data_IF_837290856064
#
_entry.id   IF_837290856064
#
_cell.length_a   1.000
_cell.length_b   1.000
_cell.length_c   1.000
_cell.angle_alpha   90.00
_cell.angle_beta   90.00
_cell.angle_gamma   90.00
#
_symmetry.space_group_name_H-M   'P 1'
#
loop_
_entity.id
_entity.type
_entity.pdbx_description
1 polymer ?
#
# COMPACT_ATOMS: atom_id res chain seq x y z
N UNK A 1 -11.55 4.79 -89.78
CA UNK A 1 -12.66 6.12 -89.73
C UNK A 1 -13.59 5.42 -88.83
N UNK A 2 -13.85 5.83 -87.55
CA UNK A 2 -14.55 5.83 -86.41
C UNK A 2 -16.33 5.05 -86.21
N UNK A 3 -16.51 4.11 -85.32
CA UNK A 3 -17.34 3.88 -84.63
C UNK A 3 -17.26 3.83 -83.33
N UNK A 4 -17.96 4.30 -82.68
CA UNK A 4 -20.01 4.38 -82.29
C UNK A 4 -20.19 4.13 -80.93
N UNK A 5 -20.28 5.39 -80.12
CA UNK A 5 -20.56 5.16 -78.55
C UNK A 5 -21.62 3.75 -78.81
N UNK A 6 -21.07 3.06 -77.30
CA UNK A 6 -22.18 2.61 -76.34
C UNK A 6 -21.81 2.44 -75.03
N UNK A 7 -22.49 2.18 -73.70
CA UNK A 7 -21.91 2.25 -72.25
C UNK A 7 -21.86 3.74 -71.02
N UNK A 8 -23.08 4.02 -71.78
CA UNK A 8 -23.48 4.58 -70.35
C UNK A 8 -24.14 3.69 -69.48
N UNK A 9 -24.46 3.58 -68.41
CA UNK A 9 -25.41 2.54 -67.15
C UNK A 9 -24.63 1.27 -67.01
N UNK A 10 -23.38 0.84 -66.73
CA UNK A 10 -22.82 -0.27 -65.91
C UNK A 10 -21.74 0.23 -64.60
N UNK A 11 -21.63 0.95 -63.91
CA UNK A 11 -20.24 1.26 -63.08
C UNK A 11 -20.84 2.13 -61.91
N UNK A 12 -21.86 1.82 -61.77
CA UNK A 12 -22.77 2.33 -60.28
C UNK A 12 -23.21 1.47 -59.32
N UNK A 13 -23.54 0.29 -59.28
CA UNK A 13 -24.30 -0.51 -58.76
C UNK A 13 -23.11 -1.91 -58.62
N UNK A 14 -22.17 -1.44 -58.14
CA UNK A 14 -21.13 -2.43 -57.46
C UNK A 14 -20.19 -1.82 -56.13
N UNK A 15 -20.12 -0.54 -56.19
CA UNK A 15 -19.82 -0.24 -55.14
C UNK A 15 -20.79 0.61 -53.94
N UNK A 16 -22.16 0.54 -53.95
CA UNK A 16 -22.85 0.69 -52.93
C UNK A 16 -23.64 -0.46 -52.71
N UNK A 17 -23.30 -1.66 -52.69
CA UNK A 17 -23.63 -3.15 -51.54
C UNK A 17 -22.82 -3.64 -50.66
N UNK A 18 -21.40 -2.98 -50.94
CA UNK A 18 -20.70 -3.32 -50.16
C UNK A 18 -20.71 -2.35 -48.98
N UNK A 19 -20.35 -1.17 -48.98
CA UNK A 19 -20.73 0.09 -47.99
C UNK A 19 -22.42 0.01 -46.83
N UNK A 20 -23.54 -0.10 -47.56
CA UNK A 20 -24.62 -1.14 -46.60
C UNK A 20 -24.77 -2.15 -46.02
N UNK A 21 -23.98 -2.99 -46.34
CA UNK A 21 -23.65 -4.33 -45.64
C UNK A 21 -22.58 -4.49 -43.89
N UNK A 22 -21.92 -2.98 -44.20
CA UNK A 22 -21.26 -3.38 -42.91
C UNK A 22 -22.21 -2.30 -41.82
N UNK A 23 -23.15 -1.32 -42.42
CA UNK A 23 -24.12 -0.61 -41.74
C UNK A 23 -25.38 -1.08 -40.63
N UNK A 24 -25.80 -2.33 -40.78
CA UNK A 24 -26.81 -3.51 -40.27
C UNK A 24 -26.42 -4.59 -39.67
N UNK A 25 -25.10 -4.60 -39.14
CA UNK A 25 -24.31 -5.94 -38.04
C UNK A 25 -24.82 -5.16 -36.89
N UNK A 26 -24.76 -4.06 -36.80
CA UNK A 26 -24.70 -3.04 -35.61
C UNK A 26 -25.83 -3.35 -34.88
N UNK A 27 -27.00 -3.43 -34.96
CA UNK A 27 -28.67 -3.66 -34.14
C UNK A 27 -29.26 -4.22 -34.42
N UNK A 28 -28.87 -5.96 -33.92
CA UNK A 28 -29.19 -6.77 -33.19
C UNK A 28 -28.17 -7.74 -32.42
N UNK A 29 -27.18 -7.65 -31.48
CA UNK A 29 -26.79 -8.49 -30.68
C UNK A 29 -28.09 -8.50 -29.57
N UNK A 30 -28.98 -9.02 -29.58
CA UNK A 30 -30.40 -9.06 -28.56
C UNK A 30 -29.88 -8.81 -26.89
N UNK A 31 -29.69 -7.35 -27.07
CA UNK A 31 -29.74 -6.96 -25.64
C UNK A 31 -31.23 -6.85 -25.42
N UNK A 32 -31.30 -8.03 -24.59
CA UNK A 32 -32.37 -8.21 -23.64
C UNK A 32 -31.91 -6.60 -22.32
N UNK A 33 -32.75 -5.89 -23.37
CA UNK A 33 -32.76 -4.25 -22.85
C UNK A 33 -33.81 -4.45 -21.15
N UNK A 34 -33.07 -5.23 -20.19
CA UNK A 34 -33.19 -4.95 -18.85
C UNK A 34 -33.10 -4.06 -18.65
N UNK A 35 -34.09 -3.09 -17.95
CA UNK A 35 -34.39 -2.15 -17.04
C UNK A 35 -33.32 -1.69 -16.45
N UNK A 36 -31.95 -0.48 -16.87
CA UNK A 36 -31.43 -0.09 -15.90
C UNK A 36 -31.96 1.02 -15.01
N UNK A 37 -32.56 1.14 -13.77
CA UNK A 37 -32.70 2.08 -13.18
C UNK A 37 -32.01 3.40 -13.14
N UNK A 38 -32.37 3.97 -14.34
CA UNK A 38 -31.67 5.55 -14.35
C UNK A 38 -31.90 6.65 -13.67
N UNK A 39 -31.41 7.61 -13.25
CA UNK A 39 -31.84 8.81 -12.36
C UNK A 39 -31.68 8.31 -10.91
N UNK A 40 -30.62 8.32 -10.08
CA UNK A 40 -30.56 7.97 -8.67
C UNK A 40 -31.25 8.77 -8.02
N UNK A 41 -32.23 9.30 -7.47
CA UNK A 41 -33.08 9.45 -6.45
C UNK A 41 -33.77 8.62 -5.99
N UNK A 42 -34.43 8.09 -6.48
CA UNK A 42 -35.30 6.89 -5.82
C UNK A 42 -35.37 5.65 -7.04
N UNK A 43 -34.84 4.55 -6.19
CA UNK A 43 -34.85 3.30 -7.08
C UNK A 43 -35.89 2.24 -6.59
N UNK A 44 -36.18 1.47 -7.52
CA UNK A 44 -37.65 0.77 -7.31
C UNK A 44 -36.79 -0.38 -6.61
N UNK A 45 -38.24 -1.01 -5.84
CA UNK A 45 -37.57 -1.71 -4.65
C UNK A 45 -39.02 -2.58 -4.38
N UNK A 46 -38.59 -3.89 -4.00
CA UNK A 46 -39.92 -4.76 -2.93
C UNK A 46 -39.32 -5.15 -2.01
N UNK A 47 -39.78 -4.10 -0.93
CA UNK A 47 -39.45 -4.16 0.73
C UNK A 47 -37.54 -4.14 0.54
N UNK A 48 -37.44 -2.85 0.42
CA UNK A 48 -36.12 -2.01 0.55
C UNK A 48 -35.01 -3.05 -0.30
N UNK A 49 -35.34 -4.58 -1.39
CA UNK A 49 -34.81 -5.42 -1.84
C UNK A 49 -35.08 -4.75 -3.53
N UNK A 50 -33.76 -4.75 -3.57
CA UNK A 50 -33.44 -3.84 -5.42
C UNK A 50 -33.34 -5.37 -6.42
N UNK A 51 -33.25 -5.77 -7.53
CA UNK A 51 -33.24 -6.75 -7.92
C UNK A 51 -32.56 -6.30 -9.34
N UNK A 52 -32.24 -5.20 -9.85
CA UNK A 52 -31.72 -4.59 -10.85
C UNK A 52 -30.22 -3.76 -10.42
N UNK A 53 -29.39 -3.41 -11.74
CA UNK A 53 -28.28 -2.76 -11.57
C UNK A 53 -28.33 -1.50 -11.12
N UNK A 54 -28.05 -0.44 -10.58
CA UNK A 54 -28.35 1.09 -10.29
C UNK A 54 -27.31 1.32 -11.18
N UNK A 55 -27.81 2.32 -12.26
CA UNK A 55 -26.84 3.26 -12.94
C UNK A 55 -26.91 4.59 -12.69
N UNK A 56 -26.25 5.70 -12.54
CA UNK A 56 -26.06 6.96 -11.86
C UNK A 56 -25.23 7.73 -13.13
N UNK A 57 -25.74 8.99 -14.02
CA UNK A 57 -25.18 9.13 -15.15
C UNK A 57 -25.52 10.38 -15.06
N UNK A 58 -26.48 11.02 -14.60
CA UNK A 58 -26.91 12.28 -14.54
C UNK A 58 -26.37 13.20 -13.02
N UNK A 59 -25.39 14.57 -13.82
CA UNK A 59 -24.77 15.63 -13.13
C UNK A 59 -25.71 15.51 -11.75
N UNK A 60 -25.02 16.21 -10.44
CA UNK A 60 -26.06 16.95 -9.59
C UNK A 60 -25.76 15.63 -8.41
N UNK A 61 -25.98 16.41 -7.24
CA UNK A 61 -26.37 15.48 -5.75
C UNK A 61 -27.43 14.95 -5.67
N UNK A 62 -27.68 13.82 -5.69
CA UNK A 62 -28.90 12.76 -4.89
C UNK A 62 -28.89 12.10 -3.86
N UNK A 63 -29.67 12.14 -3.20
CA UNK A 63 -29.71 11.14 -2.22
C UNK A 63 -30.28 9.56 -2.53
N UNK A 64 -29.44 8.60 -2.66
CA UNK A 64 -30.08 7.16 -2.94
C UNK A 64 -31.11 6.57 -1.81
N UNK A 65 -32.54 6.37 -2.58
CA UNK A 65 -33.45 5.83 -1.34
C UNK A 65 -34.23 4.53 -2.50
N UNK A 66 -35.01 4.04 -1.47
CA UNK A 66 -36.11 3.01 -1.87
C UNK A 66 -37.32 3.50 -2.10
N UNK A 67 -37.91 3.43 -3.13
CA UNK A 67 -39.31 3.43 -3.31
C UNK A 67 -40.42 3.12 -2.16
N UNK A 68 -40.25 2.04 -1.76
CA UNK A 68 -40.58 1.24 -0.44
C UNK A 68 -40.52 2.57 0.40
N UNK A 69 -41.94 2.46 1.31
CA UNK A 69 -42.07 3.35 2.29
C UNK A 69 -41.77 2.87 3.73
N UNK A 70 -40.58 1.84 3.54
CA UNK A 70 -40.55 1.08 4.92
C UNK A 70 -39.09 1.86 5.50
N UNK A 71 -39.65 1.89 7.12
CA UNK A 71 -38.38 1.87 7.80
C UNK A 71 -37.22 1.89 7.96
N UNK A 72 -36.63 0.54 6.60
CA UNK A 72 -35.35 -0.01 6.78
C UNK A 72 -34.42 0.80 6.58
N UNK A 73 -33.46 0.75 7.52
CA UNK A 73 -32.05 0.72 7.67
C UNK A 73 -30.60 0.28 6.42
N UNK A 74 -31.56 0.04 5.60
CA UNK A 74 -30.45 -0.98 4.68
C UNK A 74 -31.42 -0.61 3.16
N UNK A 75 -30.53 -0.82 1.59
CA UNK A 75 -30.83 -1.33 0.48
C UNK A 75 -29.97 -2.13 0.24
N UNK A 76 -30.80 -3.37 0.13
CA UNK A 76 -30.13 -4.49 -0.74
C UNK A 76 -30.72 -4.70 -1.96
N UNK A 77 -29.27 -4.82 -2.52
CA UNK A 77 -29.13 -5.23 -4.39
C UNK A 77 -29.01 -6.90 -4.37
N UNK A 78 -29.53 -7.17 -4.61
CA UNK A 78 -29.36 -8.74 -5.31
C UNK A 78 -29.00 -9.27 -6.92
N UNK A 79 -28.35 -9.44 -6.85
CA UNK A 79 -27.58 -9.78 -8.21
C UNK A 79 -27.70 -10.67 -8.85
N UNK A 80 -28.56 -11.65 -8.24
CA UNK A 80 -28.65 -13.75 -8.53
C UNK A 80 -29.17 -13.32 -10.17
N UNK A 81 -30.04 -12.27 -10.95
CA UNK A 81 -30.18 -12.61 -12.25
C UNK A 81 -29.49 -11.74 -13.27
N UNK A 82 -28.13 -10.94 -12.37
CA UNK A 82 -27.63 -9.89 -12.85
C UNK A 82 -26.32 -9.99 -12.80
N UNK A 83 -25.68 -11.37 -12.73
CA UNK A 83 -24.45 -11.33 -11.90
C UNK A 83 -23.00 -10.96 -13.01
N UNK A 84 -23.47 -10.60 -14.45
CA UNK A 84 -22.63 -9.96 -14.87
C UNK A 84 -22.36 -8.81 -15.25
N UNK A 85 -23.11 -8.00 -14.53
CA UNK A 85 -23.30 -6.39 -14.56
C UNK A 85 -22.60 -6.14 -13.23
N UNK A 86 -22.41 -4.39 -13.38
CA UNK A 86 -21.90 -3.71 -12.20
C UNK A 86 -23.50 -3.94 -11.56
N UNK A 87 -23.40 -3.89 -9.94
CA UNK A 87 -24.72 -3.71 -9.25
C UNK A 87 -24.86 -1.91 -9.01
N UNK A 88 -23.60 -1.10 -8.80
CA UNK A 88 -24.13 -0.11 -8.74
C UNK A 88 -22.69 0.45 -9.65
N UNK A 89 -23.30 1.87 -10.54
CA UNK A 89 -22.46 2.25 -11.58
C UNK A 89 -22.85 3.84 -11.57
N UNK A 90 -21.52 4.70 -10.75
CA UNK A 90 -22.19 6.00 -10.92
C UNK A 90 -20.66 7.10 -12.18
N UNK A 91 -21.60 7.41 -12.66
CA UNK A 91 -20.52 8.33 -13.75
C UNK A 91 -20.64 9.73 -14.09
N UNK A 92 -20.32 10.05 -15.17
CA UNK A 92 -20.82 11.80 -15.51
C UNK A 92 -21.28 12.99 -14.29
N UNK A 93 -20.04 12.53 -13.62
CA UNK A 93 -20.55 13.34 -12.22
C UNK A 93 -21.24 13.53 -11.71
N UNK A 94 -22.14 12.63 -11.17
CA UNK A 94 -22.91 12.67 -10.72
C UNK A 94 -22.17 12.25 -9.02
N UNK A 95 -23.06 12.77 -7.90
CA UNK A 95 -22.71 13.00 -6.36
C UNK A 95 -23.74 12.02 -5.88
N UNK A 96 -23.70 10.59 -5.52
CA UNK A 96 -24.34 9.83 -4.90
C UNK A 96 -24.59 10.07 -3.61
N UNK A 97 -25.59 10.06 -2.60
CA UNK A 97 -25.29 9.74 -1.19
C UNK A 97 -26.36 8.88 -0.96
N UNK A 98 -25.93 7.89 -0.10
CA UNK A 98 -26.52 6.68 0.32
C UNK A 98 -26.64 7.45 1.96
N UNK A 99 -27.49 6.87 2.32
CA UNK A 99 -28.09 7.22 3.86
C UNK A 99 -28.14 5.81 4.28
N UNK A 100 -28.62 4.99 4.15
CA UNK A 100 -29.11 3.43 4.55
C UNK A 100 -27.87 2.81 4.00
N UNK A 101 -27.15 1.88 4.72
CA UNK A 101 -26.49 0.89 4.60
C UNK A 101 -26.95 0.31 3.09
N UNK A 102 -25.39 0.17 2.53
CA UNK A 102 -25.83 -0.46 0.98
C UNK A 102 -25.32 -1.88 1.40
N UNK A 103 -25.94 -3.01 1.36
CA UNK A 103 -25.83 -4.10 1.07
C UNK A 103 -26.03 -4.65 -0.43
N UNK A 104 -24.89 -5.30 -0.80
CA UNK A 104 -25.04 -6.11 -2.27
C UNK A 104 -24.46 -7.45 -2.22
N UNK A 105 -25.31 -8.18 -2.79
CA UNK A 105 -25.24 -9.57 -2.15
C UNK A 105 -25.04 -10.36 -3.74
N UNK A 106 -24.04 -10.98 -3.98
CA UNK A 106 -24.07 -11.64 -5.41
C UNK A 106 -24.00 -13.05 -5.25
N UNK A 107 -24.57 -13.78 -6.40
CA UNK A 107 -24.77 -15.46 -6.15
C UNK A 107 -24.03 -15.73 -7.35
N UNK A 108 -23.51 -16.48 -7.95
CA UNK A 108 -22.72 -16.68 -8.97
C UNK A 108 -22.40 -16.10 -9.95
N UNK A 109 -21.59 -15.05 -9.79
CA UNK A 109 -21.17 -13.62 -10.57
C UNK A 109 -20.10 -14.47 -11.36
N UNK A 110 -20.48 -14.20 -12.72
CA UNK A 110 -20.00 -14.26 -13.77
C UNK A 110 -19.54 -13.13 -14.84
N UNK A 111 -20.03 -11.91 -13.75
CA UNK A 111 -19.11 -10.53 -14.43
C UNK A 111 -17.68 -10.54 -14.96
N UNK A 112 -16.94 -9.77 -15.66
CA UNK A 112 -15.41 -9.82 -15.89
C UNK A 112 -15.48 -8.12 -15.25
N UNK A 113 -16.31 -7.50 -15.30
CA UNK A 113 -16.09 -5.86 -14.62
C UNK A 113 -16.32 -5.54 -12.49
N UNK A 114 -16.35 -5.14 -11.98
CA UNK A 114 -16.45 -4.78 -10.93
C UNK A 114 -17.48 -4.62 -9.87
N UNK A 115 -17.90 -5.08 -8.85
CA UNK A 115 -19.49 -5.32 -8.41
C UNK A 115 -19.76 -3.70 -8.07
N UNK A 116 -18.97 -2.61 -7.67
CA UNK A 116 -19.32 -1.34 -7.45
C UNK A 116 -17.87 -0.59 -8.27
N UNK A 117 -18.93 0.64 -9.47
CA UNK A 117 -17.99 1.14 -10.29
C UNK A 117 -18.13 2.25 -9.94
N UNK A 118 -17.42 3.28 -9.24
CA UNK A 118 -17.35 4.97 -9.78
C UNK A 118 -16.64 5.03 -10.52
N UNK A 119 -16.81 6.33 -11.25
CA UNK A 119 -15.83 6.51 -12.84
C UNK A 119 -16.55 7.70 -13.64
N UNK A 120 -15.61 8.36 -14.55
CA UNK A 120 -16.11 9.62 -14.86
C UNK A 120 -16.31 10.78 -14.36
N UNK A 121 -15.62 11.15 -13.17
CA UNK A 121 -15.59 11.86 -11.95
C UNK A 121 -17.15 12.01 -10.99
N UNK A 122 -17.48 10.85 -11.21
CA UNK A 122 -18.78 10.63 -10.24
C UNK A 122 -18.03 10.38 -8.64
N UNK A 123 -19.41 10.27 -8.09
CA UNK A 123 -18.96 10.99 -6.35
C UNK A 123 -20.12 9.13 -5.80
N UNK A 124 -19.33 8.88 -4.95
CA UNK A 124 -20.03 8.00 -4.07
C UNK A 124 -20.27 7.98 -2.71
N UNK A 125 -20.83 8.87 -1.66
CA UNK A 125 -20.73 8.51 -0.28
C UNK A 125 -21.88 8.08 0.41
N UNK A 126 -21.16 6.57 0.73
CA UNK A 126 -21.43 5.58 1.47
C UNK A 126 -22.09 5.67 3.16
N UNK A 127 -22.75 7.04 3.90
CA UNK A 127 -23.02 6.90 5.27
C UNK A 127 -23.75 6.04 5.87
N UNK A 128 -24.47 5.03 5.69
CA UNK A 128 -24.89 3.88 6.17
C UNK A 128 -23.51 2.68 6.04
N UNK A 129 -22.62 3.06 5.13
CA UNK A 129 -21.54 1.95 5.26
C UNK A 129 -22.27 1.12 3.97
N UNK A 130 -21.05 -0.31 3.39
CA UNK A 130 -21.52 -0.79 2.33
C UNK A 130 -21.27 -2.22 2.96
N UNK A 131 -21.76 -3.59 2.42
CA UNK A 131 -21.29 -4.92 3.00
C UNK A 131 -21.70 -5.41 1.30
N UNK A 132 -21.03 -6.03 1.02
CA UNK A 132 -20.77 -6.70 -0.08
C UNK A 132 -19.81 -8.04 -0.06
N UNK A 133 -21.03 -9.28 -0.40
CA UNK A 133 -20.53 -10.62 0.11
C UNK A 133 -21.21 -11.16 -1.25
N UNK A 134 -20.80 -12.75 -1.36
CA UNK A 134 -21.29 -13.50 -2.20
C UNK A 134 -20.30 -13.32 -3.53
N UNK A 135 -19.05 -12.41 -3.37
CA UNK A 135 -17.93 -12.70 -4.65
C UNK A 135 -17.50 -14.03 -4.59
N UNK A 136 -17.27 -14.52 -6.00
CA UNK A 136 -16.73 -15.80 -6.02
C UNK A 136 -15.90 -15.27 -6.86
N UNK A 137 -14.91 -16.59 -7.21
CA UNK A 137 -13.84 -16.75 -7.74
C UNK A 137 -14.08 -16.51 -9.27
N UNK A 138 -13.54 -15.39 -10.14
CA UNK A 138 -13.05 -14.74 -11.56
C UNK A 138 -13.34 -13.55 -11.27
N UNK A 139 -13.48 -12.76 -10.00
CA UNK A 139 -13.88 -11.41 -9.58
C UNK A 139 -12.47 -10.31 -9.85
N UNK A 140 -11.79 -9.94 -10.31
CA UNK A 140 -10.36 -9.12 -10.45
C UNK A 140 -10.50 -8.05 -9.17
N UNK A 141 -11.60 -7.29 -8.78
CA UNK A 141 -11.73 -6.50 -8.29
C UNK A 141 -13.53 -6.00 -7.80
N UNK A 142 -13.63 -5.63 -6.40
CA UNK A 142 -14.81 -5.50 -6.06
C UNK A 142 -15.50 -4.11 -6.77
N UNK A 143 -14.88 -3.43 -5.91
CA UNK A 143 -14.98 -2.05 -6.65
C UNK A 143 -13.79 -1.38 -7.24
N UNK A 144 -14.38 -0.49 -8.09
CA UNK A 144 -13.15 0.20 -9.02
C UNK A 144 -13.75 1.80 -8.70
N UNK A 145 -12.67 2.63 -8.71
CA UNK A 145 -13.01 4.37 -8.64
C UNK A 145 -11.67 4.41 -9.84
N UNK A 146 -12.43 4.81 -11.07
CA UNK A 146 -11.64 5.10 -12.15
C UNK A 146 -11.84 6.98 -12.52
N UNK A 147 -11.21 7.78 -13.61
CA UNK A 147 -11.75 8.47 -13.88
C UNK A 147 -12.16 10.23 -12.92
N UNK A 148 -10.90 9.94 -12.24
CA UNK A 148 -11.09 11.19 -11.06
C UNK A 148 -12.67 11.04 -10.43
N UNK A 149 -12.78 9.82 -10.43
CA UNK A 149 -13.90 9.32 -9.31
C UNK A 149 -13.42 9.69 -7.86
N UNK A 150 -14.39 9.35 -6.60
CA UNK A 150 -14.36 9.89 -5.96
C UNK A 150 -15.47 8.41 -4.91
N UNK A 151 -14.76 8.32 -3.72
CA UNK A 151 -15.35 6.85 -2.88
C UNK A 151 -15.61 7.47 -1.59
N UNK A 152 -16.32 7.45 -0.51
CA UNK A 152 -16.62 8.41 0.53
C UNK A 152 -17.36 7.25 1.43
N UNK A 153 -16.38 6.62 1.65
CA UNK A 153 -17.02 5.64 3.35
C UNK A 153 -17.32 6.27 4.86
N UNK A 154 -18.16 6.70 4.67
CA UNK A 154 -18.49 7.21 6.18
C UNK A 154 -18.77 6.31 7.45
N UNK A 155 -19.69 5.33 6.82
CA UNK A 155 -20.09 4.49 7.62
C UNK A 155 -19.86 2.85 7.91
N UNK A 156 -19.24 2.03 9.10
CA UNK A 156 -18.68 0.98 8.44
C UNK A 156 -18.96 0.22 7.76
N UNK A 157 -17.77 -0.15 6.66
CA UNK A 157 -18.02 -0.92 5.42
C UNK A 157 -17.22 -2.04 5.80
N UNK A 158 -17.86 -3.55 5.26
CA UNK A 158 -17.51 -4.82 4.96
C UNK A 158 -17.60 -5.18 3.65
N UNK A 159 -15.84 -5.60 2.81
CA UNK A 159 -16.02 -6.07 1.57
C UNK A 159 -15.22 -7.76 1.74
N UNK A 160 -16.59 -8.62 1.61
CA UNK A 160 -16.17 -9.95 1.86
C UNK A 160 -16.10 -11.06 0.50
N UNK A 161 -14.97 -11.41 0.24
CA UNK A 161 -14.96 -12.19 -0.91
C UNK A 161 -14.87 -13.70 -0.41
N UNK A 162 -16.14 -14.26 -1.02
CA UNK A 162 -16.62 -15.53 -0.21
C UNK A 162 -15.46 -17.10 -1.41
N UNK A 163 -15.12 -17.50 -0.71
CA UNK A 163 -14.17 -19.19 -1.86
C UNK A 163 -12.86 -18.93 -1.03
N UNK A 164 -13.21 -20.42 -0.57
CA UNK A 164 -11.68 -20.62 -0.38
C UNK A 164 -10.53 -20.66 -1.23
N UNK A 165 -9.51 -20.29 -1.74
CA UNK A 165 -8.31 -20.49 -1.94
C UNK A 165 -8.19 -20.74 -3.47
N UNK A 166 -7.88 -20.00 -3.81
CA UNK A 166 -7.52 -20.05 -5.31
C UNK A 166 -6.77 -19.06 -6.18
N UNK A 167 -5.34 -19.59 -6.82
CA UNK A 167 -4.40 -18.36 -7.02
C UNK A 167 -4.69 -17.35 -7.77
N UNK A 168 -6.05 -16.63 -7.69
CA UNK A 168 -6.61 -15.64 -8.28
C UNK A 168 -6.58 -14.45 -7.54
N UNK A 169 -5.54 -13.34 -8.07
CA UNK A 169 -5.23 -12.36 -7.86
C UNK A 169 -7.42 -11.26 -7.34
N UNK A 170 -7.09 -11.26 -6.17
CA UNK A 170 -8.79 -10.38 -5.89
C UNK A 170 -8.49 -9.27 -5.28
N UNK A 171 -9.16 -7.75 -5.73
CA UNK A 171 -8.61 -6.89 -4.87
C UNK A 171 -10.14 -6.00 -4.21
N UNK A 172 -10.04 -5.28 -2.97
CA UNK A 172 -11.05 -4.71 -2.88
C UNK A 172 -11.32 -3.47 -3.37
N UNK A 173 -10.31 -2.59 -3.30
CA UNK A 173 -11.18 -1.24 -3.96
C UNK A 173 -9.50 -1.05 -5.03
N UNK A 174 -10.06 -1.06 -6.07
CA UNK A 174 -8.95 -0.74 -7.43
C UNK A 174 -8.88 0.89 -7.23
N UNK A 175 -8.00 1.83 -7.58
CA UNK A 175 -7.73 2.99 -8.07
C UNK A 175 -7.31 3.27 -9.15
N UNK A 176 -7.70 3.97 -10.11
CA UNK A 176 -6.65 4.38 -11.19
C UNK A 176 -5.60 5.20 -11.16
N UNK A 177 -6.26 6.95 -11.56
CA UNK A 177 -5.22 8.28 -11.96
C UNK A 177 -6.05 9.44 -11.46
N UNK A 178 -5.67 10.07 -10.19
CA UNK A 178 -6.81 10.94 -9.82
C UNK A 178 -7.79 10.87 -8.88
N UNK A 179 -7.97 9.35 -8.62
CA UNK A 179 -9.16 9.23 -7.69
C UNK A 179 -8.97 9.30 -5.60
N UNK A 180 -9.84 9.30 -5.28
CA UNK A 180 -9.95 10.17 -4.23
C UNK A 180 -10.79 8.84 -3.30
N UNK A 181 -10.04 8.35 -2.29
CA UNK A 181 -10.79 7.33 -1.25
C UNK A 181 -10.87 8.01 -0.17
N UNK A 182 -12.03 7.94 0.83
CA UNK A 182 -12.29 8.24 2.37
C UNK A 182 -12.54 7.43 2.98
N UNK A 183 -12.01 7.34 4.26
CA UNK A 183 -12.54 6.01 5.31
C UNK A 183 -12.52 6.78 6.56
N UNK A 184 -14.00 7.08 6.60
CA UNK A 184 -14.13 7.71 8.46
C UNK A 184 -14.65 6.70 9.36
N UNK A 185 -14.76 5.34 9.16
CA UNK A 185 -15.01 4.42 10.03
C UNK A 185 -14.47 3.53 9.44
N UNK A 186 -14.44 2.18 10.04
CA UNK A 186 -13.48 0.65 9.60
C UNK A 186 -14.32 0.58 8.70
N UNK A 187 -13.29 -0.47 7.74
CA UNK A 187 -13.35 -0.86 6.57
C UNK A 187 -12.52 -2.53 6.58
N UNK A 188 -13.69 -3.28 6.81
CA UNK A 188 -12.96 -4.78 6.81
C UNK A 188 -13.15 -5.46 5.11
N UNK A 189 -11.87 -5.67 4.84
CA UNK A 189 -11.49 -6.64 3.75
C UNK A 189 -11.43 -8.37 3.99
N UNK A 190 -11.89 -9.33 3.63
CA UNK A 190 -12.02 -10.54 3.97
C UNK A 190 -11.56 -11.27 2.57
N UNK A 191 -10.94 -12.10 2.55
CA UNK A 191 -10.63 -13.10 1.39
C UNK A 191 -10.27 -12.04 0.19
N UNK A 192 -9.49 -11.13 0.66
CA UNK A 192 -8.91 -10.13 -0.74
C UNK A 192 -7.74 -10.51 -0.98
N UNK A 193 -6.60 -10.68 -2.01
CA UNK A 193 -5.40 -10.23 -1.64
C UNK A 193 -4.59 -8.96 -1.82
N UNK A 194 -5.47 -8.03 -1.77
CA UNK A 194 -5.13 -6.96 -1.88
C UNK A 194 -6.49 -6.11 -1.75
N UNK A 195 -5.98 -5.21 -0.07
CA UNK A 195 -7.16 -4.49 0.26
C UNK A 195 -7.78 -3.40 -0.90
N UNK A 196 -6.55 -2.48 -0.93
CA UNK A 196 -6.53 -1.42 -2.16
C UNK A 196 -5.16 -1.78 -2.70
N UNK A 197 -5.55 -1.45 -4.44
CA UNK A 197 -4.71 -1.58 -5.43
C UNK A 197 -5.14 -0.43 -5.98
N UNK A 198 -3.30 0.58 -6.15
CA UNK A 198 -3.52 1.58 -6.98
C UNK A 198 -2.69 1.51 -8.18
N UNK A 199 -3.67 1.52 -9.26
CA UNK A 199 -3.13 0.94 -10.58
C UNK A 199 -3.39 1.73 -11.90
N UNK A 200 -2.59 2.84 -11.54
CA UNK A 200 -2.74 3.89 -12.84
C UNK A 200 -0.91 4.03 -13.26
N UNK A 201 -1.17 5.29 -14.74
CA UNK A 201 -0.35 5.98 -15.12
C UNK A 201 0.03 7.05 -14.79
N UNK A 202 -0.21 8.22 -13.87
CA UNK A 202 -0.49 9.56 -13.66
C UNK A 202 -0.88 9.67 -12.33
N UNK A 203 -0.38 10.93 -11.79
CA UNK A 203 -0.33 11.28 -10.00
C UNK A 203 -1.81 11.62 -9.71
N UNK A 204 -2.17 11.39 -8.28
CA UNK A 204 -2.99 12.26 -7.67
C UNK A 204 -4.01 11.37 -7.23
N UNK A 205 -3.32 10.34 -7.02
CA UNK A 205 -4.28 9.17 -6.21
C UNK A 205 -4.18 9.42 -4.65
N UNK A 206 -5.67 9.30 -4.07
CA UNK A 206 -5.36 9.89 -2.47
C UNK A 206 -6.61 9.03 -2.10
N UNK A 207 -5.48 7.92 -0.70
CA UNK A 207 -6.34 7.26 0.47
C UNK A 207 -5.55 7.97 1.55
N UNK A 208 -7.24 8.74 2.19
CA UNK A 208 -7.60 8.82 3.63
C UNK A 208 -8.56 8.52 4.46
N UNK A 209 -7.59 8.21 5.73
CA UNK A 209 -8.25 7.65 6.53
C UNK A 209 -8.64 9.18 7.80
N UNK A 210 -10.24 9.74 7.82
CA UNK A 210 -10.16 10.66 8.86
C UNK A 210 -10.63 9.91 9.96
N UNK A 211 -10.62 10.45 11.65
CA UNK A 211 -10.94 10.02 12.68
C UNK A 211 -10.45 8.50 13.26
N UNK A 212 -11.17 7.73 13.08
CA UNK A 212 -10.97 6.63 13.95
C UNK A 212 -10.44 5.44 13.10
N UNK A 213 -10.66 6.09 11.18
CA UNK A 213 -10.66 4.91 10.22
C UNK A 213 -9.92 3.80 10.61
N UNK A 214 -10.33 2.48 10.58
CA UNK A 214 -9.34 1.58 10.64
C UNK A 214 -9.09 0.49 9.49
N UNK A 215 -8.20 -0.06 8.30
CA UNK A 215 -8.51 -0.70 7.54
C UNK A 215 -7.86 -1.11 7.70
N UNK A 216 -8.87 -2.47 7.57
CA UNK A 216 -8.29 -4.27 7.93
C UNK A 216 -8.23 -5.45 6.89
N UNK A 217 -7.32 -5.97 6.80
CA UNK A 217 -7.47 -6.36 5.54
C UNK A 217 -7.02 -8.25 6.18
N UNK A 218 -7.89 -9.05 6.07
CA UNK A 218 -8.11 -10.64 6.38
C UNK A 218 -7.65 -11.17 5.09
N UNK A 219 -6.67 -11.97 4.84
CA UNK A 219 -5.99 -12.85 4.20
C UNK A 219 -4.82 -13.33 4.15
N UNK A 220 -4.95 -14.59 3.81
CA UNK A 220 -2.98 -15.23 3.58
C UNK A 220 -1.96 -14.97 2.96
N UNK A 221 -1.22 -13.46 3.03
CA UNK A 221 -0.40 -13.32 2.06
C UNK A 221 -1.21 -12.33 1.68
N UNK A 222 -1.86 -11.26 2.24
CA UNK A 222 -2.37 -10.16 1.74
C UNK A 222 -1.94 -9.23 1.77
N UNK A 223 -1.85 -8.05 0.92
CA UNK A 223 -1.28 -6.75 0.73
C UNK A 223 -2.56 -5.75 1.32
N UNK A 224 -1.92 -5.10 1.94
CA UNK A 224 -2.75 -3.50 2.80
C UNK A 224 -3.02 -3.02 1.33
N UNK A 225 -2.20 -1.76 1.22
CA UNK A 225 -2.07 -1.24 -0.08
C UNK A 225 -0.83 -1.55 -0.97
N UNK A 226 -1.61 -1.76 -1.96
CA UNK A 226 -0.53 -2.01 -3.24
C UNK A 226 -0.45 -0.91 -4.15
N UNK A 227 0.60 -0.30 -4.78
CA UNK A 227 0.78 0.84 -5.99
C UNK A 227 1.93 0.43 -6.74
N UNK A 228 1.29 -0.20 -8.10
CA UNK A 228 1.67 -1.06 -9.26
C UNK A 228 1.15 -1.00 -10.60
N UNK A 229 1.85 -0.99 -11.25
CA UNK A 229 1.36 -0.16 -13.01
C UNK A 229 2.47 -0.22 -14.25
N UNK A 230 2.26 0.18 -15.21
CA UNK A 230 3.08 0.48 -16.57
C UNK A 230 4.07 1.58 -16.29
N UNK A 231 3.50 2.72 -15.30
CA UNK A 231 4.31 3.94 -15.68
C UNK A 231 4.75 4.52 -13.98
N UNK A 232 4.89 5.57 -13.86
CA UNK A 232 5.27 6.48 -12.59
C UNK A 232 4.18 6.81 -12.11
N UNK A 233 3.69 6.17 -10.71
CA UNK A 233 2.71 6.84 -9.80
C UNK A 233 2.81 7.37 -8.74
N UNK A 234 2.44 8.94 -8.83
CA UNK A 234 2.47 9.76 -7.45
C UNK A 234 0.73 9.23 -6.71
N UNK A 235 0.96 8.93 -5.09
CA UNK A 235 -0.13 8.43 -4.47
C UNK A 235 0.26 9.11 -3.12
N UNK A 236 -0.79 9.44 -2.45
CA UNK A 236 -0.85 9.84 -1.39
C UNK A 236 -1.84 9.21 0.02
N UNK A 237 -1.55 8.54 1.16
CA UNK A 237 -2.09 8.05 1.71
C UNK A 237 -1.63 8.49 3.17
N UNK A 238 -3.12 9.38 3.70
CA UNK A 238 -2.61 10.09 4.91
C UNK A 238 -3.90 9.33 5.91
N UNK A 239 -3.09 9.62 7.08
CA UNK A 239 -4.26 9.53 8.63
C UNK A 239 -4.63 7.77 9.04
N UNK A 240 -4.49 7.48 7.97
CA UNK A 240 -4.98 5.69 8.17
C UNK A 240 -4.24 4.30 8.58
N UNK A 241 -5.05 3.91 9.71
CA UNK A 241 -5.11 2.70 10.41
C UNK A 241 -5.21 1.59 9.77
N UNK A 242 -3.78 0.77 9.02
CA UNK A 242 -3.76 -0.58 7.89
C UNK A 242 -3.26 -1.66 9.42
N UNK A 243 -4.62 -2.59 8.94
CA UNK A 243 -4.50 -3.72 9.85
C UNK A 243 -4.59 -4.62 9.02
N UNK A 244 -3.71 -5.88 8.96
CA UNK A 244 -3.40 -7.05 9.08
C UNK A 244 -3.99 -8.48 9.90
N UNK A 245 -3.77 -9.47 9.13
CA UNK A 245 -4.60 -10.23 10.51
C UNK A 245 -3.75 -11.46 10.93
N UNK A 246 -2.40 -10.93 10.67
CA UNK A 246 -0.90 -11.63 10.93
C UNK A 246 -0.68 -13.07 10.53
N UNK A 247 -1.49 -13.20 9.32
CA UNK A 247 -1.01 -14.97 8.43
C UNK A 247 -0.13 -14.46 7.27
N UNK A 248 0.92 -13.24 7.52
CA UNK A 248 1.92 -12.99 6.28
C UNK A 248 1.77 -12.13 6.12
N UNK A 249 2.37 -11.54 4.82
CA UNK A 249 2.08 -10.44 3.86
C UNK A 249 2.69 -8.89 3.85
N UNK A 250 2.15 -8.26 3.25
CA UNK A 250 2.80 -6.51 3.74
C UNK A 250 1.79 -5.68 3.76
N UNK A 251 1.78 -4.68 4.64
CA UNK A 251 0.80 -3.90 4.70
C UNK A 251 1.12 -2.41 3.70
N UNK A 252 1.63 -2.25 3.32
CA UNK A 252 1.92 -1.18 2.30
C UNK A 252 3.16 -1.72 0.85
N UNK A 253 3.18 -2.22 0.17
CA UNK A 253 3.64 -2.61 -1.51
C UNK A 253 3.96 -1.06 -2.24
N UNK A 254 5.10 -0.77 -2.60
CA UNK A 254 5.46 0.45 -3.81
C UNK A 254 6.25 -0.57 -4.70
N UNK A 255 5.93 -0.96 -6.05
CA UNK A 255 6.50 -1.82 -6.64
C UNK A 255 7.07 -1.49 -8.21
N UNK A 256 6.42 0.06 -8.43
CA UNK A 256 7.60 0.72 -9.89
C UNK A 256 8.02 2.38 -9.26
N UNK A 257 8.09 2.71 -10.59
CA UNK A 257 8.26 4.05 -10.21
C UNK A 257 7.00 4.80 -9.97
N UNK A 258 7.70 6.24 -9.01
CA UNK A 258 6.64 7.04 -8.54
C UNK A 258 7.01 7.52 -7.24
N UNK A 259 5.89 7.97 -6.23
CA UNK A 259 6.44 8.39 -5.24
C UNK A 259 5.01 8.23 -4.21
N UNK A 260 5.05 7.49 -3.49
CA UNK A 260 3.85 7.24 -2.43
C UNK A 260 4.74 8.15 -0.85
N UNK A 261 3.74 9.22 -1.08
CA UNK A 261 3.74 9.83 0.38
C UNK A 261 2.48 9.15 1.50
N UNK A 262 3.19 8.84 2.66
CA UNK A 262 2.30 8.76 3.81
C UNK A 262 2.84 9.49 4.82
N UNK A 263 1.09 9.83 5.42
CA UNK A 263 1.89 10.92 6.51
C UNK A 263 0.54 10.46 7.65
N UNK A 264 1.08 10.44 9.20
CA UNK A 264 0.63 9.71 10.10
C UNK A 264 -0.04 8.48 10.01
N UNK A 265 0.21 7.53 9.40
CA UNK A 265 -0.32 6.01 8.93
C UNK A 265 0.63 5.03 10.19
N UNK A 266 -0.17 4.21 10.24
CA UNK A 266 -0.56 3.37 11.01
C UNK A 266 -0.27 1.90 10.53
N UNK A 267 0.34 1.02 10.78
CA UNK A 267 0.89 -0.72 9.99
C UNK A 267 1.01 -0.97 11.02
N UNK A 268 0.33 -2.10 10.91
CA UNK A 268 0.30 -3.35 11.80
C UNK A 268 -0.12 -4.84 11.35
N UNK A 269 0.23 -6.03 12.26
CA UNK A 269 -0.13 -7.25 12.02
C UNK A 269 0.00 -7.67 10.33
N UNK A 270 1.48 -7.13 10.18
CA UNK A 270 1.74 -7.66 8.59
C UNK A 270 3.28 -8.40 8.99
N UNK A 271 3.76 -9.06 8.15
CA UNK A 271 5.10 -9.41 8.45
C UNK A 271 5.94 -8.83 7.71
N UNK A 272 5.67 -7.90 6.30
CA UNK A 272 6.55 -6.65 6.26
C UNK A 272 5.50 -5.35 6.59
N UNK A 273 5.81 -4.36 7.15
CA UNK A 273 5.04 -3.23 7.24
C UNK A 273 5.23 -2.99 6.08
N UNK A 274 6.69 -1.96 6.06
CA UNK A 274 6.57 -1.40 4.07
C UNK A 274 7.25 -2.08 3.49
N UNK A 275 7.38 -2.24 2.14
CA UNK A 275 8.40 -2.69 1.55
C UNK A 275 8.27 -1.91 -0.19
N UNK A 276 9.75 -1.40 -0.38
CA UNK A 276 9.79 -0.42 -1.63
C UNK A 276 11.12 -0.84 -2.60
N UNK A 277 10.83 -1.19 -4.22
CA UNK A 277 11.26 -2.12 -4.75
C UNK A 277 11.37 -1.32 -6.23
N UNK A 278 12.02 -1.86 -7.32
CA UNK A 278 11.43 -1.21 -8.72
C UNK A 278 12.31 0.33 -8.50
N UNK A 279 11.85 1.29 -8.90
CA UNK A 279 12.48 2.30 -8.94
C UNK A 279 11.40 3.17 -8.17
N UNK A 280 10.58 2.77 -7.30
CA UNK A 280 9.57 3.64 -6.15
C UNK A 280 10.21 4.30 -4.88
N UNK A 281 9.88 5.33 -5.30
CA UNK A 281 10.12 5.94 -3.91
C UNK A 281 8.68 6.14 -2.59
N UNK A 282 9.33 5.77 -1.42
CA UNK A 282 8.29 6.05 -0.36
C UNK A 282 8.94 7.20 0.50
N UNK A 283 7.70 7.90 0.67
CA UNK A 283 7.88 8.93 1.70
C UNK A 283 7.20 8.81 3.09
N UNK A 284 7.52 8.85 3.78
CA UNK A 284 6.54 8.47 5.23
C UNK A 284 7.09 10.00 6.47
N UNK A 285 5.94 10.34 6.98
CA UNK A 285 6.40 11.47 7.56
C UNK A 285 5.19 11.55 8.57
N UNK A 286 5.69 12.45 9.54
CA UNK A 286 4.70 12.71 10.74
C UNK A 286 4.90 11.69 11.87
N UNK A 287 3.38 11.71 12.87
CA UNK A 287 3.58 10.54 13.98
C UNK A 287 3.86 8.85 12.90
N UNK A 288 3.99 8.95 12.17
CA UNK A 288 3.78 7.40 11.64
C UNK A 288 4.33 6.00 12.27
N UNK A 289 3.51 5.26 12.13
CA UNK A 289 4.15 3.99 13.25
C UNK A 289 3.65 2.21 12.22
N UNK A 290 5.00 1.90 12.41
CA UNK A 290 5.21 0.35 12.04
C UNK A 290 5.17 -0.18 13.02
N UNK A 291 4.52 -0.94 13.02
CA UNK A 291 4.50 -2.31 13.81
C UNK A 291 4.46 -3.77 13.04
N UNK A 292 5.54 -4.52 13.19
CA UNK A 292 5.67 -6.04 12.46
C UNK A 292 6.64 -7.36 13.41
N UNK A 293 5.90 -8.17 13.24
CA UNK A 293 6.11 -9.35 13.88
C UNK A 293 6.94 -10.57 12.72
N UNK A 294 7.92 -11.09 13.66
CA UNK A 294 8.96 -12.16 12.73
C UNK A 294 9.86 -11.43 12.00
N UNK A 295 9.03 -11.02 10.58
CA UNK A 295 9.26 -10.18 9.50
C UNK A 295 10.55 -8.89 9.84
N UNK A 296 9.84 -7.72 8.82
CA UNK A 296 10.42 -6.83 8.61
C UNK A 296 9.66 -5.20 8.80
N UNK A 297 10.30 -4.29 9.67
CA UNK A 297 9.73 -3.06 9.42
C UNK A 297 9.25 -2.12 8.17
N UNK A 298 10.65 -1.65 7.78
CA UNK A 298 10.66 -1.54 6.09
C UNK A 298 11.72 -2.03 5.41
N UNK A 299 11.47 -2.27 4.16
CA UNK A 299 12.42 -3.12 3.53
C UNK A 299 12.50 -2.49 1.94
N UNK A 300 13.63 -2.16 1.45
CA UNK A 300 13.68 -1.05 0.72
C UNK A 300 14.94 -2.21 -0.37
N UNK A 301 14.25 -2.24 -1.88
CA UNK A 301 15.25 -3.40 -2.48
C UNK A 301 15.41 -2.65 -4.31
N UNK A 302 16.55 -3.45 -4.90
CA UNK A 302 16.26 -3.04 -6.34
C UNK A 302 16.91 -1.29 -6.72
N UNK A 303 16.19 -0.50 -7.10
CA UNK A 303 16.71 1.00 -7.26
C UNK A 303 15.80 1.92 -6.51
N UNK A 304 14.77 1.12 -5.40
CA UNK A 304 13.99 1.98 -4.18
C UNK A 304 15.14 3.28 -3.49
N UNK A 305 13.94 3.93 -3.41
CA UNK A 305 14.30 5.05 -2.45
C UNK A 305 13.43 4.88 -1.25
N UNK A 306 14.05 5.24 0.09
CA UNK A 306 13.04 5.26 0.86
C UNK A 306 13.23 6.36 2.11
N UNK A 307 12.29 7.30 2.32
CA UNK A 307 12.65 8.29 3.05
C UNK A 307 11.59 8.41 4.58
N UNK A 308 11.85 8.52 5.99
CA UNK A 308 11.07 8.30 7.05
C UNK A 308 11.46 9.71 7.91
N UNK A 309 10.86 10.43 8.17
CA UNK A 309 10.74 11.57 8.91
C UNK A 309 9.57 11.61 10.38
N UNK A 310 10.63 11.17 11.45
CA UNK A 310 9.35 11.17 12.60
C UNK A 310 9.42 9.50 12.49
N UNK A 311 8.47 9.39 13.40
CA UNK A 311 7.32 8.04 13.94
C UNK A 311 8.54 7.11 14.24
N UNK A 312 7.57 5.74 14.15
CA UNK A 312 8.45 4.62 15.15
C UNK A 312 8.44 3.44 13.98
N UNK A 313 9.39 2.14 14.42
CA UNK A 313 9.32 1.00 13.77
C UNK A 313 9.45 0.19 14.91
N UNK A 314 8.59 -0.62 15.22
CA UNK A 314 8.26 -1.86 16.36
C UNK A 314 8.07 -2.84 16.25
N UNK A 315 9.30 -3.68 16.79
CA UNK A 315 9.31 -4.96 16.16
C UNK A 315 8.38 -5.65 17.30
N UNK A 316 7.20 -6.51 17.18
CA UNK A 316 6.61 -7.29 18.55
C UNK A 316 6.98 -8.41 19.09
N UNK A 317 8.54 -8.69 19.09
CA UNK A 317 9.10 -9.33 20.14
C UNK A 317 9.61 -10.88 20.08
N UNK A 318 9.27 -10.78 18.76
CA UNK A 318 9.19 -12.24 17.94
C UNK A 318 10.90 -13.15 17.83
N UNK A 319 11.65 -12.06 18.52
CA UNK A 319 13.12 -12.22 18.42
C UNK A 319 14.03 -12.88 16.51
N UNK A 320 13.50 -12.51 16.01
CA UNK A 320 13.75 -13.21 14.46
C UNK A 320 13.64 -11.34 13.77
N UNK A 321 13.04 -10.40 14.12
CA UNK A 321 12.84 -9.89 13.61
C UNK A 321 13.79 -8.98 12.69
N UNK A 322 13.46 -8.05 12.19
CA UNK A 322 14.73 -6.71 10.96
C UNK A 322 13.78 -5.29 10.76
N UNK A 323 14.40 -4.42 11.78
CA UNK A 323 13.68 -3.36 11.80
C UNK A 323 13.44 -2.17 10.47
N UNK A 324 14.66 -2.23 9.45
CA UNK A 324 14.81 -1.78 8.56
C UNK A 324 16.23 -2.59 7.78
N UNK A 325 15.71 -2.74 6.25
CA UNK A 325 16.56 -3.60 5.56
C UNK A 325 16.60 -2.47 4.32
N UNK A 326 17.77 -2.40 4.07
CA UNK A 326 18.09 -1.50 2.99
C UNK A 326 19.20 -2.87 1.85
N UNK A 327 18.42 -3.42 1.36
CA UNK A 327 18.68 -3.99 -0.13
C UNK A 327 19.19 -3.21 -1.91
N UNK A 328 18.54 -2.19 -1.55
CA UNK A 328 19.03 -1.03 -2.72
C UNK A 328 20.21 -0.56 -3.25
N UNK A 329 19.99 -0.27 -4.61
CA UNK A 329 20.72 0.72 -5.02
C UNK A 329 21.20 2.01 -4.46
N UNK A 330 19.49 2.29 -4.53
CA UNK A 330 19.04 3.88 -3.94
C UNK A 330 19.18 4.26 -2.95
N UNK A 331 18.80 5.73 -2.00
CA UNK A 331 19.01 6.04 -0.73
C UNK A 331 18.03 5.37 0.16
N UNK A 332 18.07 5.24 0.96
CA UNK A 332 17.49 5.11 2.57
C UNK A 332 17.67 6.34 3.40
N UNK A 333 16.96 7.54 3.81
CA UNK A 333 16.98 8.19 4.92
C UNK A 333 16.23 8.25 5.91
N UNK A 334 16.57 8.22 7.61
CA UNK A 334 15.79 7.75 8.58
C UNK A 334 16.31 8.98 9.43
N UNK A 335 15.35 9.96 9.39
CA UNK A 335 15.05 11.28 10.18
C UNK A 335 14.75 11.01 11.16
N UNK A 336 15.32 11.25 12.53
CA UNK A 336 14.42 11.35 14.04
C UNK A 336 13.73 10.61 13.87
N UNK A 337 13.83 9.09 13.31
CA UNK A 337 12.87 7.44 13.79
C UNK A 337 13.30 7.25 14.69
N UNK A 338 12.76 6.03 15.46
CA UNK A 338 12.60 5.07 16.60
C UNK A 338 12.52 4.32 16.19
N UNK A 339 13.51 2.93 16.49
CA UNK A 339 13.34 1.24 16.27
C UNK A 339 13.80 0.74 17.04
N UNK A 340 12.79 0.53 17.15
CA UNK A 340 12.87 -0.69 18.47
C UNK A 340 12.37 -2.05 18.52
N UNK A 341 12.77 -3.43 18.93
CA UNK A 341 12.63 -4.65 19.38
C UNK A 341 11.85 -4.53 20.64
N UNK A 342 10.30 -4.94 21.10
CA UNK A 342 9.69 -4.91 22.23
C UNK A 342 10.07 -6.89 22.72
N UNK A 343 11.33 -7.05 23.48
CA UNK A 343 11.40 -8.01 23.60
C UNK A 343 10.27 -8.88 24.37
N UNK A 344 9.63 -9.59 23.41
CA UNK A 344 8.41 -10.64 24.21
C UNK A 344 8.63 -11.48 25.27
N UNK A 345 7.84 -11.75 26.19
CA UNK A 345 7.88 -12.98 26.96
C UNK A 345 8.91 -13.93 26.81
N UNK A 346 9.20 -14.74 25.65
CA UNK A 346 10.17 -15.24 24.97
C UNK A 346 11.61 -14.79 24.76
N UNK A 347 11.75 -13.56 25.11
CA UNK A 347 13.38 -13.55 25.70
C UNK A 347 14.09 -13.22 24.27
N UNK A 348 13.58 -13.84 23.56
CA UNK A 348 14.77 -13.29 21.88
C UNK A 348 15.02 -12.02 21.76
N UNK A 349 15.49 -11.44 21.24
CA UNK A 349 16.17 -10.18 20.35
C UNK A 349 15.82 -10.08 19.35
N UNK A 350 15.55 -8.81 18.30
CA UNK A 350 15.33 -9.18 16.94
C UNK A 350 16.60 -9.25 16.99
N UNK A 351 16.86 -9.44 15.37
CA UNK A 351 18.40 -9.72 15.02
C UNK A 351 19.25 -8.47 14.68
N UNK A 352 18.31 -7.46 13.71
CA UNK A 352 19.06 -6.53 13.51
C UNK A 352 18.68 -5.04 13.47
N UNK A 353 18.86 -4.36 14.19
CA UNK A 353 17.97 -2.97 14.07
C UNK A 353 17.62 -2.14 12.87
N UNK A 354 18.72 -2.54 11.63
CA UNK A 354 19.04 -1.68 10.91
C UNK A 354 19.85 -2.73 10.12
N UNK A 355 19.68 -3.46 8.78
CA UNK A 355 20.64 -4.12 8.03
C UNK A 355 20.63 -3.80 6.64
N UNK A 356 22.06 -3.12 6.13
CA UNK A 356 22.27 -2.67 4.54
C UNK A 356 23.20 -3.75 3.80
N UNK A 357 22.45 -4.49 3.02
CA UNK A 357 23.15 -5.42 2.06
C UNK A 357 23.55 -5.12 0.75
N UNK A 358 22.60 -3.80 0.33
CA UNK A 358 22.63 -3.14 -1.01
C UNK A 358 23.80 -2.41 -1.51
N UNK A 359 24.28 -1.96 -2.44
CA UNK A 359 25.45 -1.02 -2.43
C UNK A 359 25.19 0.33 -2.49
N UNK A 360 23.99 0.52 -2.30
CA UNK A 360 23.48 2.48 -1.95
C UNK A 360 23.34 3.18 -1.06
N UNK A 361 22.82 4.10 -0.57
CA UNK A 361 23.29 4.84 0.56
C UNK A 361 22.64 4.68 2.14
N UNK A 362 23.01 4.66 2.46
CA UNK A 362 21.90 4.59 4.33
C UNK A 362 22.57 5.73 5.13
N UNK A 363 21.53 6.54 5.49
CA UNK A 363 21.40 8.03 6.54
C UNK A 363 20.92 8.03 7.33
N UNK A 364 21.17 7.68 8.37
CA UNK A 364 21.04 7.77 9.86
C UNK A 364 20.96 8.93 10.56
N UNK A 365 19.87 9.71 11.04
CA UNK A 365 19.78 11.46 11.26
C UNK A 365 19.13 11.31 12.30
N UNK A 366 19.50 11.05 13.57
CA UNK A 366 19.07 11.30 14.97
C UNK A 366 18.25 10.27 14.99
N UNK A 367 17.59 10.25 15.98
CA UNK A 367 16.31 8.91 16.62
C UNK A 367 16.82 7.59 17.20
N UNK A 368 16.67 6.70 17.69
CA UNK A 368 17.13 6.06 18.28
C UNK A 368 16.93 4.24 17.96
N UNK A 369 17.86 3.31 18.29
CA UNK A 369 18.05 2.18 17.43
C UNK A 369 18.22 1.02 19.32
N UNK A 370 17.32 0.52 19.55
CA UNK A 370 17.44 -0.91 20.94
C UNK A 370 16.42 -1.90 20.64
N UNK A 371 16.93 -2.79 21.58
CA UNK A 371 16.39 -4.22 21.73
C UNK A 371 16.42 -5.19 20.59
N UNK A 372 18.10 -4.87 19.84
CA UNK A 372 18.19 -5.67 18.75
C UNK A 372 19.41 -6.09 19.26
N UNK A 373 20.20 -7.32 18.64
CA UNK A 373 21.12 -7.95 19.05
C UNK A 373 22.49 -7.21 18.30
N UNK A 374 22.60 -6.81 17.07
CA UNK A 374 23.00 -5.71 16.09
C UNK A 374 22.12 -4.45 16.09
N UNK A 375 22.38 -3.66 16.59
CA UNK A 375 21.97 -1.98 16.42
C UNK A 375 21.93 -1.66 15.04
N UNK A 376 23.20 -1.54 13.96
CA UNK A 376 23.28 -1.49 12.45
C UNK A 376 24.32 -2.52 12.28
N UNK A 377 24.18 -3.07 11.15
CA UNK A 377 24.95 -4.04 10.47
C UNK A 377 25.13 -3.54 8.63
N UNK A 378 26.20 -2.91 8.52
CA UNK A 378 26.27 -2.75 6.91
C UNK A 378 27.25 -3.77 6.49
N UNK A 379 27.28 -4.26 5.29
CA UNK A 379 28.06 -5.19 4.85
C UNK A 379 28.22 -4.97 2.67
N UNK A 380 27.48 -3.84 2.44
CA UNK A 380 27.90 -3.05 1.24
C UNK A 380 27.08 -2.04 1.36
N UNK A 381 27.97 -0.85 0.03
CA UNK A 381 27.12 0.89 0.41
C UNK A 381 28.05 1.32 0.98
N UNK A 382 27.34 2.86 1.43
CA UNK A 382 27.58 3.87 2.75
C UNK A 382 26.57 4.08 3.59
N UNK A 383 26.91 4.08 4.50
CA UNK A 383 26.01 4.10 5.65
C UNK A 383 26.68 5.70 6.14
N UNK A 384 25.55 6.08 6.47
CA UNK A 384 26.10 7.72 6.93
C UNK A 384 25.44 7.77 8.82
N UNK A 385 26.15 7.76 9.70
CA UNK A 385 25.14 8.29 11.10
C UNK A 385 25.51 9.72 11.48
N UNK A 386 24.56 10.51 11.64
CA UNK A 386 25.01 11.77 12.19
C UNK A 386 23.73 12.43 12.85
N UNK A 387 23.45 13.48 13.52
CA UNK A 387 22.37 14.39 13.52
C UNK A 387 21.94 13.85 15.13
N UNK A 388 22.69 12.89 16.32
CA UNK A 388 22.75 12.66 17.28
C UNK A 388 21.89 10.73 17.54
N UNK A 389 22.33 10.50 16.06
CA UNK A 389 21.74 9.24 16.25
C UNK A 389 22.20 7.81 17.33
N UNK A 390 21.45 7.50 18.48
CA UNK A 390 21.46 6.65 19.47
C UNK A 390 21.38 5.09 19.06
N UNK A 391 22.16 4.21 19.42
CA UNK A 391 22.14 2.97 19.67
C UNK A 391 22.13 2.63 20.96
N UNK A 392 21.38 1.44 21.27
CA UNK A 392 21.73 0.77 22.76
C UNK A 392 21.21 -0.96 22.34
N UNK A 393 22.41 -1.40 22.61
CA UNK A 393 22.40 -2.77 22.57
C UNK A 393 22.66 -3.56 24.09
N UNK A 394 22.29 -4.72 23.89
CA UNK A 394 22.40 -5.42 25.53
C UNK A 394 22.26 -7.28 25.37
N UNK A 395 22.88 -7.88 26.08
CA UNK A 395 23.21 -8.96 26.09
C UNK A 395 24.32 -9.66 25.27
N UNK A 396 25.21 -8.48 25.55
CA UNK A 396 26.49 -8.72 24.82
C UNK A 396 26.47 -8.51 23.21
N UNK A 397 25.27 -7.60 22.68
CA UNK A 397 25.25 -7.09 21.71
C UNK A 397 26.39 -6.08 20.48
N UNK A 398 25.84 -5.86 19.39
CA UNK A 398 26.80 -5.38 18.70
C UNK A 398 26.14 -3.64 18.52
N UNK A 399 27.01 -2.80 18.51
CA UNK A 399 26.16 -1.51 18.37
C UNK A 399 26.32 -1.23 16.33
N UNK A 400 27.47 -1.39 16.00
CA UNK A 400 27.79 -1.18 14.61
C UNK A 400 28.47 -2.68 14.23
N UNK A 401 28.36 -3.04 13.23
CA UNK A 401 29.12 -3.76 12.59
C UNK A 401 29.05 -3.43 11.22
N UNK A 402 30.31 -3.23 10.70
CA UNK A 402 30.52 -2.68 9.32
C UNK A 402 31.73 -3.95 8.81
N UNK A 403 31.53 -4.76 7.77
CA UNK A 403 31.86 -5.71 6.99
C UNK A 403 31.84 -6.26 5.48
N UNK A 404 31.91 -6.76 5.00
CA UNK A 404 32.83 -6.93 3.50
C UNK A 404 32.75 -6.02 2.87
N UNK A 405 32.18 -5.21 1.85
CA UNK A 405 32.56 -3.69 1.10
C UNK A 405 31.91 -2.28 1.54
N UNK A 406 31.10 -2.77 2.77
CA UNK A 406 31.03 -1.34 2.87
C UNK A 406 31.59 -0.22 3.31
N UNK A 407 31.14 0.84 3.40
CA UNK A 407 31.71 1.97 3.70
C UNK A 407 30.93 2.70 5.15
N UNK A 408 31.66 3.18 6.28
CA UNK A 408 30.50 3.82 7.30
C UNK A 408 31.24 5.14 7.39
N UNK A 409 30.48 5.97 7.63
CA UNK A 409 31.26 7.31 8.21
C UNK A 409 30.02 7.40 9.86
N UNK A 410 30.47 8.21 10.56
CA UNK A 410 29.30 8.31 12.23
C UNK A 410 30.25 9.71 12.66
N UNK A 411 29.30 10.49 12.72
CA UNK A 411 29.90 11.84 13.17
C UNK A 411 28.47 12.42 14.38
N UNK A 412 28.75 14.01 14.67
CA UNK A 412 27.67 14.76 15.00
C UNK A 412 27.10 14.35 16.59
N UNK A 413 27.56 13.43 17.04
CA UNK A 413 26.78 13.20 18.21
C UNK A 413 26.59 11.88 18.51
N UNK A 414 26.74 10.63 17.60
CA UNK A 414 26.29 9.77 17.78
C UNK A 414 27.17 9.25 18.43
N UNK A 415 26.09 8.02 18.98
CA UNK A 415 25.90 7.25 20.49
C UNK A 415 25.90 5.98 20.57
N UNK A 416 26.65 5.42 20.98
CA UNK A 416 26.85 3.86 20.81
C UNK A 416 26.48 3.67 22.43
N UNK A 417 25.65 2.65 23.17
CA UNK A 417 25.80 2.28 24.83
C UNK A 417 25.18 0.86 24.43
N UNK A 418 26.47 -0.07 25.29
CA UNK A 418 25.83 -1.94 25.84
C UNK A 418 25.53 -1.49 27.15
N UNK A 419 25.77 -2.62 27.93
CA UNK A 419 25.57 -3.38 29.37
C UNK A 419 26.69 -3.66 29.85
N UNK A 420 27.89 -3.23 28.97
CA UNK A 420 28.86 -3.65 29.90
C UNK A 420 30.02 -5.25 29.15
N UNK A 421 28.85 -5.74 27.98
CA UNK A 421 29.48 -6.47 27.66
C UNK A 421 28.92 -6.36 25.95
N UNK A 422 29.85 -7.25 25.05
CA UNK A 422 29.71 -7.13 23.50
C UNK A 422 30.73 -6.09 22.45
N UNK A 423 30.09 -5.16 22.08
CA UNK A 423 31.13 -4.45 21.03
C UNK A 423 30.36 -3.33 20.87
N UNK A 424 31.15 -2.09 20.67
CA UNK A 424 30.26 -0.86 20.06
C UNK A 424 30.88 -1.04 19.07
N UNK A 425 31.51 -0.60 18.55
CA UNK A 425 31.97 -0.94 16.95
C UNK A 425 32.59 -2.18 16.31
N UNK A 426 32.34 -2.98 15.29
CA UNK A 426 33.08 -4.04 14.86
C UNK A 426 33.50 -3.58 12.96
N UNK A 427 34.63 -3.28 13.07
CA UNK A 427 35.19 -3.42 11.86
C UNK A 427 35.90 -4.39 11.26
N UNK A 428 35.08 -5.31 10.09
CA UNK A 428 35.58 -6.03 9.31
C UNK A 428 35.41 -6.02 8.04
N UNK A 429 35.73 -5.06 7.35
CA UNK A 429 35.07 -4.70 6.07
C UNK A 429 36.41 -4.25 5.63
N UNK A 430 36.86 -4.29 4.20
CA UNK A 430 37.90 -4.35 3.32
C UNK A 430 38.09 -2.55 3.36
N UNK A 431 36.64 -1.92 3.45
CA UNK A 431 36.82 -0.33 3.17
C UNK A 431 37.43 0.23 4.01
N UNK A 432 37.02 1.61 4.42
CA UNK A 432 37.07 2.68 5.51
C UNK A 432 35.77 2.76 6.64
N UNK A 433 35.83 2.93 7.75
CA UNK A 433 35.37 3.25 8.33
C UNK A 433 35.76 4.77 9.08
N UNK A 434 35.33 5.66 9.58
CA UNK A 434 35.24 6.94 9.66
C UNK A 434 34.61 7.26 11.06
N UNK A 435 34.78 7.85 11.93
CA UNK A 435 34.67 8.26 13.18
C UNK A 435 35.50 9.50 13.56
N UNK A 436 34.08 10.70 13.37
CA UNK A 436 34.61 12.31 13.01
C UNK A 436 34.12 12.94 14.33
N UNK A 437 34.41 13.73 14.73
CA UNK A 437 34.42 14.73 15.60
C UNK A 437 33.23 13.99 16.41
N UNK A 438 32.24 14.38 17.38
CA UNK A 438 31.64 14.01 18.67
C UNK A 438 30.99 12.32 18.26
N UNK A 439 31.63 11.40 18.59
CA UNK A 439 31.08 9.90 18.64
C UNK A 439 31.45 9.84 19.78
N UNK A 440 30.28 8.85 20.43
CA UNK A 440 30.10 8.42 22.12
C UNK A 440 30.28 7.01 22.18
N UNK A 441 31.19 6.31 22.52
CA UNK A 441 31.07 4.55 22.62
C UNK A 441 30.88 4.96 24.62
N UNK A 442 30.14 3.23 24.67
CA UNK A 442 30.15 3.52 25.93
C UNK A 442 29.66 2.62 26.58
N UNK A 443 29.76 1.73 27.97
CA UNK A 443 29.23 0.93 28.81
C UNK A 443 29.05 -0.68 27.61
N UNK A 444 30.35 -1.08 27.19
CA UNK A 444 30.27 -2.21 26.08
C UNK A 444 31.68 -3.40 26.55
N UNK A 445 32.07 -4.28 25.95
CA UNK A 445 33.08 -4.93 26.64
C UNK A 445 34.23 -4.69 25.38
N UNK A 446 34.26 -4.54 24.45
CA UNK A 446 35.20 -3.89 23.32
C UNK A 446 34.37 -3.10 22.61
N UNK A 447 35.24 -1.58 22.76
CA UNK A 447 34.79 -0.11 22.35
C UNK A 447 34.77 -0.65 20.81
N UNK A 448 36.18 -0.61 20.19
CA UNK A 448 35.93 -0.58 18.73
C UNK A 448 36.62 -2.37 18.72
N UNK A 449 36.56 -2.75 18.12
CA UNK A 449 37.51 -3.82 17.40
C UNK A 449 37.17 -3.77 15.46
N UNK A 450 38.94 -3.53 15.21
CA UNK A 450 39.21 -3.50 13.94
C UNK A 450 40.18 -5.27 13.55
N UNK A 451 39.38 -5.39 12.60
CA UNK A 451 40.14 -7.03 11.56
C UNK A 451 40.33 -6.57 10.42
N UNK A 452 40.05 -6.01 9.60
CA UNK A 452 40.22 -5.47 8.72
C UNK A 452 40.35 -4.10 7.85
N UNK A 453 40.78 -3.68 7.11
CA UNK A 453 39.96 -2.20 6.40
C UNK A 453 41.26 -1.07 7.10
N UNK A 454 40.52 -0.17 7.02
CA UNK A 454 41.17 0.97 7.51
C UNK A 454 40.33 1.76 8.42
N UNK A 455 40.78 2.35 9.85
CA UNK A 455 39.65 3.18 10.78
C UNK A 455 40.51 4.52 10.80
N UNK A 456 39.64 5.74 10.63
CA UNK A 456 40.15 6.85 11.13
C UNK A 456 39.15 7.53 12.11
N UNK A 457 39.90 7.82 13.22
CA UNK A 457 39.34 8.31 14.47
C UNK A 457 39.82 9.24 14.85
N UNK A 458 38.73 10.56 14.79
CA UNK A 458 39.31 11.77 15.40
C UNK A 458 37.74 12.30 16.34
N UNK A 459 38.27 12.88 17.44
CA UNK A 459 37.02 13.19 18.51
C UNK A 459 35.82 12.38 19.31
N UNK A 460 36.75 11.44 19.04
CA UNK A 460 35.59 9.86 19.33
C UNK A 460 36.25 9.71 21.12
N UNK A 461 34.87 9.91 22.17
CA UNK A 461 35.17 9.19 23.29
C UNK A 461 34.50 7.84 23.46
N UNK A 462 35.26 6.73 23.96
CA UNK A 462 35.45 5.32 24.30
C UNK A 462 35.46 5.95 25.93
N UNK A 463 34.39 4.93 27.04
CA UNK A 463 34.25 4.89 28.26
C UNK A 463 33.42 3.65 28.76
N UNK A 464 33.92 3.18 30.25
CA UNK A 464 33.37 2.22 30.81
C UNK A 464 33.26 1.20 29.88
N UNK A 465 35.04 0.65 29.45
CA UNK A 465 34.81 -0.52 28.05
C UNK A 465 35.93 -1.50 28.67
N UNK A 466 36.15 -2.60 28.85
CA UNK A 466 37.12 -3.42 28.96
C UNK A 466 38.37 -3.00 28.23
N UNK A 467 38.15 -3.23 26.99
CA UNK A 467 39.09 -2.73 26.21
C UNK A 467 38.63 -1.68 24.97
N UNK A 468 39.67 -0.83 24.84
CA UNK A 468 39.60 0.70 24.24
C UNK A 468 39.30 0.43 22.56
N UNK A 469 40.29 -0.19 21.89
CA UNK A 469 40.64 0.16 20.39
C UNK A 469 41.16 -1.63 20.45
#
# INVERSE_FOLDING_TARGET
MVMGCVFKHHVYLCVVSTAMLAGLSLITSHTKVYAQQTNCGTVDSTGDVVNEPIVCDRSGTMVLNTSSSGRGNKIEIKMSKHSDKEAVKIMGGADIIAIKKLTVTVTGWNGKGPVIKVDGGGKLTLKGGVEVTGVVKGVEKVIEVNGGGELMLMGKSTIKVDGSGGNGKVVGVQMGSMEKLMMMRDVTFEGVTEGININGSKEGVMVMGLGTGTMTVNGKGSVGIKVEGSGSIDATVMRLKIVGDRSGGKGVVMGMGGTLNMTSVGISGFETGVSASGKGMVEMMGNSTITFKGGTGLSVSGEANATMIGGKIVGDGSGTGTGVVMGSTGMVMLNMVNISDVRGSGGGTGKYGVQMTGEGTMVLMGGSIMGFETGVEATAGTLKMMGGTAITVTSGGTGLEVKGEAMATLMGGTTIKGDGKGYGVKMGSSKTLKMMGEVGISNVGMGVEVKSGTVEMSGVGISQVEKGV
#
